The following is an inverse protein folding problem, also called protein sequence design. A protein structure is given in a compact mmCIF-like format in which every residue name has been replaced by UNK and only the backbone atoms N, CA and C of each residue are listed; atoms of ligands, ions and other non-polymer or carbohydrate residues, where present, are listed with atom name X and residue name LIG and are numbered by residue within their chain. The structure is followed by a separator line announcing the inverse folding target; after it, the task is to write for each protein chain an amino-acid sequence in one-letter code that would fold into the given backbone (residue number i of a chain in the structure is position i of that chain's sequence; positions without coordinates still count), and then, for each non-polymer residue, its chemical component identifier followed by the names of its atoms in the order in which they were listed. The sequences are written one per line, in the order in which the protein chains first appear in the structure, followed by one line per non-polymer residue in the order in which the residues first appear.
data_IF_089658952281
#
_entry.id   IF_089658952281
#
_cell.length_a   1.000
_cell.length_b   1.000
_cell.length_c   1.000
_cell.angle_alpha   90.00
_cell.angle_beta   90.00
_cell.angle_gamma   90.00
#
_symmetry.space_group_name_H-M   'P 1'
#
loop_
_entity.id
_entity.type
_entity.pdbx_description
1 polymer ?
#
# COMPACT_ATOMS: atom_id res chain seq x y z
N UNK A 1 -13.11 7.83 12.80
CA UNK A 1 -13.46 7.56 14.14
C UNK A 1 -11.53 7.45 14.48
N UNK A 2 -10.72 6.98 13.46
CA UNK A 2 -8.84 6.90 13.70
C UNK A 2 -8.53 8.38 13.86
N UNK A 3 -8.83 9.38 13.97
CA UNK A 3 -8.24 10.80 14.20
C UNK A 3 -8.56 10.94 15.66
N UNK A 4 -9.41 10.87 16.22
CA UNK A 4 -9.98 10.76 17.54
C UNK A 4 -10.44 12.60 17.25
N UNK A 5 -9.77 13.32 18.62
CA UNK A 5 -9.87 14.97 18.51
C UNK A 5 -8.53 15.49 17.45
N UNK A 6 -8.03 14.36 16.57
CA UNK A 6 -6.78 15.43 16.16
C UNK A 6 -7.17 16.73 14.90
N UNK A 7 -7.17 17.47 14.93
CA UNK A 7 -7.29 18.80 13.91
C UNK A 7 -6.02 18.91 12.89
N UNK A 8 -5.01 18.36 12.77
CA UNK A 8 -4.09 19.17 12.16
C UNK A 8 -4.92 19.08 10.71
N UNK A 9 -4.06 19.78 9.67
CA UNK A 9 -4.09 19.87 8.71
C UNK A 9 -3.73 18.69 7.51
N UNK A 10 -3.09 18.00 7.79
CA UNK A 10 -3.19 16.53 7.05
C UNK A 10 -2.62 16.08 7.99
N UNK A 11 -2.67 14.57 7.97
CA UNK A 11 -2.58 13.85 8.49
C UNK A 11 -1.96 12.38 7.53
N UNK A 12 -0.36 12.02 7.04
CA UNK A 12 0.12 10.75 6.63
C UNK A 12 0.18 9.71 7.28
N UNK A 13 -0.33 8.54 6.68
CA UNK A 13 -0.15 7.35 7.23
C UNK A 13 -0.37 6.21 6.35
N UNK A 14 0.22 5.26 6.93
CA UNK A 14 0.70 3.69 6.20
C UNK A 14 0.26 2.57 6.19
N UNK A 15 1.20 1.23 6.78
CA UNK A 15 1.15 -0.10 6.86
C UNK A 15 -0.30 -0.63 6.24
N UNK A 16 -1.23 -0.39 5.79
CA UNK A 16 -1.99 -0.96 4.59
C UNK A 16 -1.95 -0.77 3.38
N UNK A 17 -0.86 -0.70 2.86
CA UNK A 17 -0.29 -0.52 1.89
C UNK A 17 -1.64 0.26 0.37
N UNK A 18 -2.88 0.59 0.67
CA UNK A 18 -3.69 0.79 0.05
C UNK A 18 -3.62 2.43 -0.44
N UNK A 19 -3.05 2.63 -1.44
CA UNK A 19 -3.28 3.84 -1.36
C UNK A 19 -4.25 4.78 -1.57
N UNK A 20 -4.57 6.00 -0.59
CA UNK A 20 -5.68 7.17 -0.69
C UNK A 20 -5.79 8.66 -0.30
N UNK A 21 -6.63 9.37 -0.72
CA UNK A 21 -7.01 10.34 -0.31
C UNK A 21 -8.12 10.64 -0.10
N UNK A 22 -8.49 10.96 1.32
CA UNK A 22 -9.45 11.38 2.18
C UNK A 22 -9.46 12.50 3.04
N UNK A 23 -10.75 13.76 2.37
CA UNK A 23 -10.67 14.66 3.23
C UNK A 23 -11.81 14.42 4.27
N UNK A 24 -12.00 14.99 5.40
CA UNK A 24 -12.20 15.31 6.76
C UNK A 24 -12.54 16.38 7.09
N UNK A 25 -14.09 16.40 7.35
CA UNK A 25 -14.86 17.81 7.84
C UNK A 25 -14.69 17.50 9.06
N UNK A 26 -15.27 18.28 10.16
CA UNK A 26 -15.02 18.73 11.54
C UNK A 26 -15.78 19.58 11.62
N UNK A 27 -16.69 19.13 12.76
CA UNK A 27 -17.97 20.47 13.15
C UNK A 27 -17.69 21.81 13.62
N UNK A 28 -16.22 22.00 13.30
CA UNK A 28 -15.40 22.90 13.88
C UNK A 28 -15.13 24.35 12.28
N UNK A 29 -15.93 23.56 11.47
CA UNK A 29 -15.21 23.87 10.03
C UNK A 29 -13.88 23.69 9.72
N UNK A 30 -13.61 22.77 10.18
CA UNK A 30 -11.77 22.86 9.60
C UNK A 30 -11.88 21.44 8.86
N UNK A 31 -10.95 21.32 7.77
CA UNK A 31 -11.19 19.91 7.03
C UNK A 31 -9.42 19.34 7.27
N UNK A 32 -9.35 18.33 7.62
CA UNK A 32 -7.95 17.37 7.53
C UNK A 32 -7.62 16.47 6.28
N UNK A 33 -6.83 16.98 5.54
CA UNK A 33 -6.39 15.63 4.40
C UNK A 33 -5.95 14.57 5.06
N UNK A 34 -6.45 13.04 4.78
CA UNK A 34 -5.64 12.05 5.18
C UNK A 34 -5.14 11.53 3.76
N UNK A 35 -4.12 10.73 3.96
CA UNK A 35 -3.07 10.74 3.03
C UNK A 35 -2.73 9.38 3.39
N UNK A 36 -2.72 8.06 2.20
CA UNK A 36 -1.78 6.81 2.84
C UNK A 36 -1.21 7.01 1.39
N UNK A 37 -0.01 7.14 1.16
CA UNK A 37 0.36 7.05 -0.05
C UNK A 37 0.82 5.11 -1.04
N UNK A 38 0.33 4.34 -0.10
CA UNK A 38 0.34 3.33 -0.08
C UNK A 38 1.57 2.58 0.25
N UNK A 39 2.58 1.15 -0.53
CA UNK A 39 3.65 1.41 -0.39
C UNK A 39 4.91 1.36 -1.58
N UNK A 40 6.07 1.62 -1.38
CA UNK A 40 7.17 1.80 -1.87
C UNK A 40 7.55 0.22 -2.79
N UNK A 41 7.47 -0.80 -1.45
CA UNK A 41 8.24 -2.11 -1.66
C UNK A 41 6.85 -3.24 -1.79
N UNK A 42 7.02 -3.99 -1.20
CA UNK A 42 5.62 -5.21 -1.50
C UNK A 42 4.25 -4.29 -1.66
N UNK A 43 3.73 -4.49 -2.80
CA UNK A 43 2.74 -4.05 -2.88
C UNK A 43 1.19 -5.18 -2.70
N UNK A 44 1.76 -6.28 -2.23
CA UNK A 44 0.94 -7.15 -1.83
C UNK A 44 1.01 -7.66 -0.32
N UNK A 45 0.08 -7.83 0.20
CA UNK A 45 0.07 -9.45 1.36
C UNK A 45 -0.72 -9.59 1.75
N UNK A 46 -0.69 -10.51 2.52
CA UNK A 46 -2.09 -11.25 3.59
C UNK A 46 -1.32 -11.54 5.18
N UNK A 47 -2.34 -11.20 5.59
CA UNK A 47 -2.43 -11.44 7.32
C UNK A 47 -3.54 -12.09 7.93
N UNK A 48 -3.59 -12.55 8.87
CA UNK A 48 -4.41 -13.43 9.89
C UNK A 48 -4.71 -12.34 11.01
N UNK A 49 -4.18 -11.35 11.51
CA UNK A 49 -4.28 -10.33 12.73
C UNK A 49 -4.97 -9.17 12.23
N UNK A 50 -5.78 -8.54 13.15
CA UNK A 50 -7.32 -9.39 13.68
C UNK A 50 -8.15 -10.40 13.31
N UNK A 51 -8.08 -10.38 11.91
CA UNK A 51 -8.96 -11.71 10.86
C UNK A 51 -8.03 -11.55 9.73
N UNK A 52 -8.23 -12.96 8.96
CA UNK A 52 -7.72 -12.64 7.94
C UNK A 52 -8.08 -11.86 6.50
N UNK A 53 -7.25 -10.91 5.97
CA UNK A 53 -7.34 -10.07 5.05
C UNK A 53 -6.28 -10.72 3.79
N UNK A 54 -6.39 -9.87 2.90
CA UNK A 54 -5.24 -9.77 1.86
C UNK A 54 -5.73 -8.57 1.20
N UNK A 55 -4.51 -8.03 0.88
CA UNK A 55 -4.50 -5.94 0.64
C UNK A 55 -3.57 -6.50 -0.98
N UNK A 56 -3.94 -6.68 -2.76
CA UNK A 56 -3.63 -6.50 -3.57
C UNK A 56 -3.31 -5.25 -4.54
N UNK A 57 -2.18 -4.86 -5.34
CA UNK A 57 -2.70 -3.71 -5.83
C UNK A 57 -2.44 -4.31 -7.39
N UNK A 58 -2.11 -5.45 -7.84
CA UNK A 58 -2.62 -6.08 -8.89
C UNK A 58 -0.87 -5.44 -9.77
N UNK A 59 -0.24 -4.75 -9.01
CA UNK A 59 0.96 -4.62 -9.60
C UNK A 59 2.48 -3.82 -9.33
N UNK A 60 3.11 -4.32 -9.54
CA UNK A 60 4.99 -3.90 -8.56
C UNK A 60 5.16 -2.16 -8.47
N UNK A 61 4.34 -1.04 -9.08
CA UNK A 61 4.89 0.00 -9.27
C UNK A 61 5.34 0.33 -7.89
N UNK A 62 6.13 1.17 -7.39
CA UNK A 62 6.27 1.67 -6.11
C UNK A 62 5.06 3.28 -6.13
N UNK A 63 4.39 3.05 -5.27
CA UNK A 63 3.71 4.32 -4.35
C UNK A 63 4.23 5.42 -3.44
N UNK A 64 3.70 6.41 -3.88
CA UNK A 64 4.40 7.71 -3.15
C UNK A 64 3.25 8.69 -3.25
N UNK A 65 3.65 9.33 -2.70
CA UNK A 65 2.47 10.99 -2.78
C UNK A 65 3.23 11.99 -2.35
N UNK A 66 2.64 13.18 -3.65
CA UNK A 66 3.18 14.54 -3.78
C UNK A 66 2.56 14.93 -2.41
N UNK A 67 2.98 16.06 -1.58
CA UNK A 67 1.75 16.72 -0.40
C UNK A 67 1.99 18.59 -0.79
N UNK A 68 1.67 19.48 -1.20
CA UNK A 68 1.63 20.26 -1.36
C UNK A 68 0.97 21.58 -0.56
N UNK A 69 1.36 22.54 0.11
CA UNK A 69 0.63 23.59 0.38
C UNK A 69 0.62 24.79 -0.18
N UNK A 70 -1.15 24.77 -1.37
CA UNK A 70 -1.15 25.59 -1.59
C UNK A 70 -1.95 27.37 -1.07
N UNK A 71 -2.63 28.46 -1.84
CA UNK A 71 -3.21 29.57 -1.18
C UNK A 71 -4.05 29.14 -0.93
N UNK A 72 -5.07 27.78 -0.84
CA UNK A 72 -6.31 27.61 -0.77
C UNK A 72 -6.25 26.00 0.48
N UNK A 73 -5.19 25.74 0.58
CA UNK A 73 -4.79 24.56 1.79
C UNK A 73 -3.85 24.06 1.24
N UNK A 74 -4.27 22.61 1.43
CA UNK A 74 -3.38 21.14 0.98
C UNK A 74 -3.56 20.54 -0.08
N UNK A 75 -2.95 20.31 -0.75
CA UNK A 75 -3.14 19.30 -1.73
C UNK A 75 -2.25 17.93 -1.64
N UNK A 76 -3.08 16.91 -2.62
CA UNK A 76 -1.91 15.24 -2.20
C UNK A 76 -2.54 14.59 -3.60
N UNK A 77 -1.40 14.48 -4.53
CA UNK A 77 -1.12 13.47 -5.95
C UNK A 77 -0.39 12.12 -5.55
N UNK A 78 -1.18 11.03 -5.81
CA UNK A 78 -0.68 9.42 -5.30
C UNK A 78 -0.50 9.17 -7.18
N UNK A 79 1.11 9.03 -6.75
CA UNK A 79 2.10 8.54 -7.35
C UNK A 79 2.31 7.27 -7.79
N UNK A 80 2.69 6.56 -8.91
CA UNK A 80 3.08 5.40 -9.15
C UNK A 80 4.29 5.34 -10.28
N UNK A 81 5.04 4.64 -9.79
CA UNK A 81 6.69 4.94 -9.92
C UNK A 81 7.23 3.87 -10.39
N UNK A 82 7.47 3.08 -11.85
CA UNK A 82 8.64 1.60 -12.47
C UNK A 82 9.41 2.08 -11.62
N UNK A 83 10.00 0.68 -11.28
CA UNK A 83 11.38 0.98 -10.48
C UNK A 83 12.15 -0.69 -11.15
N UNK A 84 13.32 -1.33 -11.10
CA UNK A 84 13.51 -2.87 -10.63
C UNK A 84 12.84 -3.62 -9.66
N UNK A 85 11.91 -4.02 -10.06
CA UNK A 85 10.93 -4.89 -8.79
C UNK A 85 11.79 -6.17 -9.20
N UNK A 86 12.31 -7.04 -10.34
CA UNK A 86 13.08 -7.94 -10.53
C UNK A 86 14.37 -8.25 -9.47
N UNK A 87 14.88 -6.63 -9.29
CA UNK A 87 15.87 -6.86 -8.53
C UNK A 87 15.62 -7.20 -6.98
N UNK A 88 14.90 -6.73 -6.66
CA UNK A 88 14.32 -6.52 -5.39
C UNK A 88 13.71 -8.20 -4.82
N UNK A 89 12.77 -8.39 -5.90
CA UNK A 89 12.40 -9.88 -5.74
C UNK A 89 13.45 -11.14 -5.80
N UNK A 90 14.68 -10.74 -6.72
CA UNK A 90 15.73 -11.74 -6.45
C UNK A 90 16.51 -11.87 -4.96
N UNK A 91 16.54 -10.49 -4.19
CA UNK A 91 16.95 -10.49 -3.22
C UNK A 91 15.77 -11.16 -2.22
N UNK A 92 15.07 -10.50 -2.23
CA UNK A 92 13.76 -11.65 -1.51
C UNK A 92 14.04 -12.98 -1.55
N UNK A 93 14.15 -13.84 -2.78
CA UNK A 93 14.53 -14.73 -2.65
C UNK A 93 15.69 -15.68 -2.29
N UNK A 94 16.72 -14.55 -2.30
CA UNK A 94 18.16 -15.05 -2.02
C UNK A 94 18.12 -15.30 0.17
N UNK A 95 17.13 -14.37 0.66
CA UNK A 95 16.41 -14.64 1.79
C UNK A 95 15.87 -15.35 2.24
N UNK A 96 15.48 -16.94 1.10
CA UNK A 96 13.81 -17.44 1.68
C UNK A 96 12.59 -16.73 1.64
N UNK A 97 11.86 -15.81 1.02
CA UNK A 97 11.14 -15.03 0.81
C UNK A 97 10.38 -15.12 -0.40
N UNK A 98 10.19 -16.30 -1.11
CA UNK A 98 9.61 -16.33 -2.19
C UNK A 98 8.36 -15.65 -1.84
N UNK A 99 7.81 -16.25 -1.16
CA UNK A 99 6.01 -15.44 -1.14
C UNK A 99 5.99 -13.52 -1.31
N UNK A 100 7.73 -12.86 -0.76
CA UNK A 100 7.90 -11.62 -1.30
C UNK A 100 8.21 -10.88 -2.53
N UNK A 101 9.38 -12.27 -2.83
CA UNK A 101 9.63 -12.13 -4.41
C UNK A 101 8.56 -11.89 -5.49
N UNK A 102 7.30 -12.92 -5.20
CA UNK A 102 5.91 -12.72 -6.24
C UNK A 102 5.31 -11.93 -5.72
N UNK A 103 5.10 -11.32 -4.80
CA UNK A 103 4.41 -9.87 -4.52
C UNK A 103 5.07 -9.09 -5.11
N UNK A 104 6.48 -8.76 -4.89
CA UNK A 104 7.36 -7.97 -5.61
C UNK A 104 6.92 -7.64 -6.66
N UNK A 105 7.12 -8.73 -7.96
CA UNK A 105 6.84 -8.72 -9.20
C UNK A 105 5.81 -8.81 -9.51
N UNK A 106 4.10 -9.11 -9.08
CA UNK A 106 2.76 -9.32 -9.22
C UNK A 106 1.94 -8.39 -8.76
N UNK A 107 2.37 -7.53 -7.44
CA UNK A 107 1.77 -7.01 -6.78
C UNK A 107 0.47 -7.99 -6.36
N UNK A 108 0.77 -8.91 -6.43
CA UNK A 108 -0.55 -9.96 -5.76
C UNK A 108 0.29 -11.40 -4.31
N UNK A 109 -0.51 -12.11 -4.04
CA UNK A 109 -0.19 -12.86 -2.76
C UNK A 109 -0.87 -14.29 -3.62
N UNK A 110 -0.25 -15.16 -3.09
CA UNK A 110 -0.65 -16.67 -2.77
C UNK A 110 -0.53 -17.31 -4.16
N UNK A 111 0.19 -16.43 -4.97
CA UNK A 111 0.35 -17.25 -6.47
C UNK A 111 0.65 -18.82 -6.62
N UNK A 112 1.88 -18.90 -5.84
CA UNK A 112 3.00 -19.91 -5.80
C UNK A 112 2.28 -20.76 -5.02
N UNK A 113 1.22 -20.65 -4.43
CA UNK A 113 0.80 -21.73 -3.45
C UNK A 113 -0.87 -22.40 -4.27
N UNK A 114 -1.36 -21.28 -5.00
CA UNK A 114 -2.23 -21.41 -6.06
C UNK A 114 -1.84 -22.90 -7.33
N UNK A 115 -0.42 -22.44 -7.66
CA UNK A 115 -0.03 -23.15 -8.75
C UNK A 115 0.52 -24.60 -7.83
N UNK A 116 0.48 -24.83 -6.87
CA UNK A 116 1.30 -25.91 -5.92
C UNK A 116 0.00 -26.79 -6.07
N UNK A 117 -1.16 -26.18 -5.50
CA UNK A 117 -2.60 -26.59 -5.62
C UNK A 117 -3.16 -27.43 -6.89
N UNK A 118 -2.77 -26.81 -7.80
CA UNK A 118 -3.26 -27.12 -8.98
C UNK A 118 -2.34 -28.13 -9.89
N UNK A 119 -1.03 -28.61 -9.68
CA UNK A 119 -0.13 -29.18 -9.74
C UNK A 119 -0.53 -31.05 -8.71
N UNK A 120 -0.89 -30.85 -7.73
CA UNK A 120 -1.19 -31.64 -7.43
C UNK A 120 -2.52 -32.48 -7.48
N UNK A 121 -3.65 -31.18 -7.95
CA UNK A 121 -4.62 -31.85 -8.50
C UNK A 121 -5.08 -32.86 -9.72
N UNK A 122 -3.80 -33.01 -10.43
CA UNK A 122 -3.65 -33.32 -11.79
C UNK A 122 -3.10 -34.46 -11.59
#
# INVERSE_FOLDING_TARGET
RRLGARRDPVVLCGHTHTPRIVQVAHDDGRTTLVVNPGSVGVQAYDDDDPYEHRVETGNPLARWALIERGAHGWSAALMATAYDCEAAARQAEAAGRGDWADALRSGRVGRLEREVVAVAAR
#
